data_IF_586554259500
#
_entry.id   IF_586554259500
#
_cell.length_a   1.000
_cell.length_b   1.000
_cell.length_c   1.000
_cell.angle_alpha   90.00
_cell.angle_beta   90.00
_cell.angle_gamma   90.00
#
_symmetry.space_group_name_H-M   'P 1'
#
loop_
_entity.id
_entity.type
_entity.pdbx_description
1 polymer ?
#
# COMPACT_ATOMS: atom_id res chain seq x y z
N UNK A 1 -3.35 7.55 -14.29
CA UNK A 1 -3.03 7.84 -12.72
C UNK A 1 -3.54 7.47 -11.71
N UNK A 2 -3.12 6.62 -10.32
CA UNK A 2 -3.66 5.85 -9.33
C UNK A 2 -4.44 6.95 -8.67
N UNK A 3 -5.85 6.30 -8.19
CA UNK A 3 -6.00 6.78 -6.82
C UNK A 3 -6.17 6.51 -5.65
N UNK A 4 -5.90 7.31 -4.61
CA UNK A 4 -5.45 7.15 -3.01
C UNK A 4 -6.50 7.93 -2.54
N UNK A 5 -7.14 7.22 -1.28
CA UNK A 5 -7.83 7.50 -0.08
C UNK A 5 -7.15 7.30 0.92
N UNK A 6 -7.09 8.13 2.08
CA UNK A 6 -6.61 8.06 3.12
C UNK A 6 -8.24 8.35 4.45
N UNK A 7 -8.83 7.73 5.13
CA UNK A 7 -9.46 8.42 6.36
C UNK A 7 -8.82 7.69 7.64
N UNK A 8 -9.50 8.56 8.47
CA UNK A 8 -8.93 8.42 10.06
C UNK A 8 -10.44 9.00 10.69
N UNK A 9 -11.01 8.14 11.50
CA UNK A 9 -12.21 8.51 12.31
C UNK A 9 -12.80 7.64 13.97
N UNK A 10 -13.73 7.77 14.19
CA UNK A 10 -13.76 7.32 15.55
C UNK A 10 -14.64 5.90 15.30
N UNK A 11 -15.14 5.30 14.11
CA UNK A 11 -16.03 4.34 13.51
C UNK A 11 -15.00 3.84 12.28
N UNK A 12 -15.51 2.28 12.12
CA UNK A 12 -15.12 1.93 11.01
C UNK A 12 -14.38 2.35 9.94
N UNK A 13 -13.73 2.39 9.25
CA UNK A 13 -13.47 3.61 7.75
C UNK A 13 -13.77 2.44 6.55
N UNK A 14 -13.51 1.05 6.48
CA UNK A 14 -13.77 0.19 5.51
C UNK A 14 -14.95 0.18 4.49
N UNK A 15 -16.04 0.30 4.91
CA UNK A 15 -16.88 0.66 3.86
C UNK A 15 -16.68 2.33 3.28
N UNK A 16 -16.52 3.20 4.25
CA UNK A 16 -16.20 5.00 3.62
C UNK A 16 -15.21 4.65 2.61
N UNK A 17 -13.74 3.80 2.94
CA UNK A 17 -12.96 3.67 1.68
C UNK A 17 -13.47 2.84 0.47
N UNK A 18 -14.14 1.98 0.72
CA UNK A 18 -14.71 1.10 -0.86
C UNK A 18 -15.27 2.07 -1.21
N UNK A 19 -16.43 3.15 -0.53
CA UNK A 19 -17.15 4.16 -1.23
C UNK A 19 -16.19 4.83 -2.11
N UNK A 20 -15.25 5.82 -1.38
CA UNK A 20 -14.58 6.67 -2.20
C UNK A 20 -13.72 5.97 -3.20
N UNK A 21 -13.03 4.84 -3.30
CA UNK A 21 -12.18 4.02 -3.91
C UNK A 21 -13.36 3.47 -5.54
N UNK A 22 -14.77 3.10 -4.72
CA UNK A 22 -15.59 3.41 -6.10
C UNK A 22 -15.48 4.42 -7.09
N UNK A 23 -15.43 5.90 -6.09
CA UNK A 23 -16.16 6.98 -6.93
C UNK A 23 -14.46 7.37 -7.50
N UNK A 24 -13.53 6.81 -7.27
CA UNK A 24 -12.21 7.21 -7.95
C UNK A 24 -11.72 5.93 -9.11
N UNK A 25 -13.01 4.88 -9.03
CA UNK A 25 -11.86 3.79 -9.69
C UNK A 25 -11.99 4.46 -11.18
N UNK A 26 -11.92 5.36 -11.98
CA UNK A 26 -11.72 5.71 -13.44
C UNK A 26 -10.10 5.94 -13.20
N UNK A 27 -9.54 6.37 -11.91
CA UNK A 27 -8.05 6.67 -12.00
C UNK A 27 -7.69 5.46 -12.03
N UNK A 28 -8.49 4.47 -11.67
CA UNK A 28 -7.23 3.02 -11.91
C UNK A 28 -8.37 1.91 -11.77
N UNK A 29 -8.10 1.01 -12.74
CA UNK A 29 -8.97 -0.37 -13.08
C UNK A 29 -7.82 -1.50 -13.41
N UNK A 30 -6.60 -1.63 -13.07
CA UNK A 30 -5.58 -2.75 -12.65
C UNK A 30 -6.05 -3.07 -11.48
N UNK A 31 -5.74 -2.83 -10.65
CA UNK A 31 -5.70 -3.51 -9.48
C UNK A 31 -6.26 -2.50 -8.42
N UNK A 32 -6.99 -3.11 -7.12
CA UNK A 32 -7.23 -2.38 -5.69
C UNK A 32 -6.46 -3.06 -4.28
N UNK A 33 -6.65 -2.21 -4.20
CA UNK A 33 -6.41 -2.65 -2.42
C UNK A 33 -6.74 -1.57 -1.45
N UNK A 34 -7.00 -2.67 -0.27
CA UNK A 34 -7.38 -1.53 1.00
C UNK A 34 -6.49 -2.01 2.14
N UNK A 35 -6.03 -1.07 3.36
CA UNK A 35 -5.43 -1.21 4.31
C UNK A 35 -6.32 -0.80 5.76
N UNK A 36 -6.67 -1.57 6.26
CA UNK A 36 -7.28 -1.15 7.53
C UNK A 36 -6.33 -1.25 9.20
N UNK A 37 -6.06 -0.41 10.07
CA UNK A 37 -5.75 -0.69 10.83
C UNK A 37 -6.85 -0.46 12.35
N UNK A 38 -6.66 -1.49 13.40
CA UNK A 38 -7.31 -1.53 14.79
C UNK A 38 -5.89 -0.91 15.61
N UNK A 39 -6.21 -0.67 16.97
CA UNK A 39 -4.71 -0.72 17.89
C UNK A 39 -4.13 -1.71 17.78
N UNK A 40 -4.08 -2.61 17.65
CA UNK A 40 -3.41 -3.81 17.61
C UNK A 40 -2.46 -4.61 16.19
N UNK A 41 -3.63 -4.31 15.13
CA UNK A 41 -3.38 -5.28 14.08
C UNK A 41 -3.75 -4.51 12.57
N UNK A 42 -2.80 -4.86 11.46
CA UNK A 42 -2.74 -4.59 9.61
C UNK A 42 -3.73 -5.08 9.33
N UNK A 43 -4.68 -5.01 8.61
CA UNK A 43 -5.50 -5.82 8.22
C UNK A 43 -5.30 -5.39 6.50
N UNK A 44 -5.04 -6.02 5.43
CA UNK A 44 -4.88 -5.75 4.24
C UNK A 44 -5.70 -7.09 3.34
N UNK A 45 -5.59 -6.46 2.61
CA UNK A 45 -6.44 -6.78 1.29
C UNK A 45 -6.46 -6.55 -0.16
N UNK A 46 -5.65 -6.94 -0.89
CA UNK A 46 -5.50 -6.53 -2.22
C UNK A 46 -5.74 -7.28 -3.46
N UNK A 47 -6.12 -6.72 -4.75
CA UNK A 47 -6.02 -8.11 -6.20
C UNK A 47 -5.89 -7.47 -6.92
N UNK A 48 -5.71 -8.08 -8.14
CA UNK A 48 -5.85 -7.58 -9.51
C UNK A 48 -7.38 -7.74 -9.78
N UNK A 49 -8.36 -6.41 -10.67
CA UNK A 49 -9.10 -6.18 -10.97
C UNK A 49 -10.02 -4.84 -10.62
N UNK A 50 -11.47 -4.71 -10.49
CA UNK A 50 -12.00 -3.29 -9.98
C UNK A 50 -12.39 -3.71 -8.49
N UNK A 51 -12.83 -2.54 -7.81
CA UNK A 51 -12.91 -2.66 -6.63
C UNK A 51 -14.13 -3.19 -6.34
N UNK A 52 -15.46 -3.38 -6.85
CA UNK A 52 -16.17 -4.33 -6.69
C UNK A 52 -16.28 -5.85 -6.99
N UNK A 53 -14.83 -6.11 -7.35
CA UNK A 53 -14.26 -7.26 -7.72
C UNK A 53 -13.69 -7.96 -6.82
N UNK A 54 -12.41 -7.17 -6.00
CA UNK A 54 -11.60 -7.36 -5.19
C UNK A 54 -12.64 -7.42 -3.72
N UNK A 55 -12.73 -6.78 -3.16
CA UNK A 55 -13.76 -6.16 -2.34
C UNK A 55 -15.10 -6.97 -1.78
N UNK A 56 -15.24 -8.31 -1.91
CA UNK A 56 -16.76 -8.88 -1.22
C UNK A 56 -16.74 -8.81 0.14
N UNK A 57 -18.44 -9.46 0.77
CA UNK A 57 -18.28 -9.23 1.59
C UNK A 57 -17.31 -10.05 3.15
N UNK A 58 -17.40 -11.39 2.49
CA UNK A 58 -16.13 -11.42 3.29
C UNK A 58 -14.87 -10.75 3.59
N UNK A 59 -14.49 -10.60 2.48
CA UNK A 59 -12.92 -9.35 2.48
C UNK A 59 -13.41 -7.89 3.68
N UNK A 60 -14.64 -7.49 3.16
CA UNK A 60 -15.05 -6.49 3.82
C UNK A 60 -15.29 -6.68 5.66
N UNK A 61 -15.71 -7.67 5.89
CA UNK A 61 -15.62 -7.87 7.26
C UNK A 61 -14.26 -8.29 7.99
N UNK A 62 -13.46 -8.30 7.12
CA UNK A 62 -11.84 -8.88 7.92
C UNK A 62 -11.39 -7.30 7.58
N UNK A 63 -11.70 -6.58 7.36
CA UNK A 63 -10.67 -5.14 6.96
C UNK A 63 -11.31 -4.37 8.27
N UNK A 64 -11.51 -4.60 9.74
CA UNK A 64 -12.00 -3.75 10.63
C UNK A 64 -10.74 -2.86 10.79
N UNK A 65 -11.33 -1.86 11.64
CA UNK A 65 -10.38 -0.53 12.34
C UNK A 65 -10.78 0.78 12.17
N UNK A 66 -10.34 1.90 12.31
CA UNK A 66 -11.18 3.03 12.10
C UNK A 66 -9.85 3.72 11.87
N UNK A 67 -8.71 3.36 10.90
CA UNK A 67 -7.35 3.44 10.17
C UNK A 67 -7.25 3.47 9.41
N UNK A 68 -7.61 3.75 8.02
CA UNK A 68 -7.02 3.22 6.77
C UNK A 68 -6.65 3.85 5.43
N UNK A 69 -6.30 3.27 4.74
CA UNK A 69 -5.56 3.93 3.53
C UNK A 69 -6.58 2.57 2.14
N UNK A 70 -7.40 3.27 1.29
CA UNK A 70 -7.32 2.55 -0.23
C UNK A 70 -6.68 3.29 -1.41
N UNK A 71 -6.50 2.37 -2.02
CA UNK A 71 -5.44 2.38 -3.55
C UNK A 71 -6.42 1.52 -4.88
N UNK A 72 -6.43 2.39 -5.92
CA UNK A 72 -6.41 2.22 -7.00
C UNK A 72 -5.46 2.25 -7.90
N UNK A 73 -5.10 1.48 -8.54
CA UNK A 73 -3.69 1.71 -9.26
C UNK A 73 -4.05 1.37 -10.84
N UNK A 74 -3.04 2.49 -11.37
CA UNK A 74 -3.33 2.57 -12.72
C UNK A 74 -1.98 1.86 -13.40
N UNK A 75 -2.28 0.95 -14.89
CA UNK A 75 -1.78 -0.19 -14.92
C UNK A 75 -0.18 0.54 -15.99
N UNK A 76 0.95 0.06 -15.59
CA UNK A 76 2.33 0.67 -16.01
C UNK A 76 2.77 -0.63 -17.11
N UNK A 77 3.75 -0.37 -18.48
CA UNK A 77 3.91 -1.48 -19.00
C UNK A 77 4.38 -2.62 -18.64
N UNK A 78 3.98 -3.88 -19.07
CA UNK A 78 4.91 -4.71 -18.40
C UNK A 78 5.15 -5.18 -16.56
N UNK A 79 4.23 -4.28 -16.03
CA UNK A 79 3.98 -5.27 -14.81
C UNK A 79 3.06 -5.61 -14.23
N UNK A 80 3.24 -6.68 -13.46
CA UNK A 80 2.30 -7.90 -12.27
C UNK A 80 1.59 -6.78 -12.03
N UNK A 81 0.00 -6.92 -11.72
CA UNK A 81 -0.92 -5.67 -11.69
C UNK A 81 -1.40 -6.58 -9.68
N UNK A 82 -1.08 -7.87 -9.92
CA UNK A 82 -1.19 -8.11 -8.88
C UNK A 82 -0.63 -8.20 -7.58
N UNK A 83 0.92 -8.55 -7.75
CA UNK A 83 2.33 -8.43 -7.24
C UNK A 83 2.50 -6.90 -6.70
N UNK A 84 2.24 -5.64 -7.44
CA UNK A 84 2.56 -4.49 -7.72
C UNK A 84 0.91 -3.55 -7.00
N UNK A 85 0.09 -4.69 -6.64
CA UNK A 85 -1.14 -4.36 -5.97
C UNK A 85 -0.85 -2.77 -4.85
N UNK A 86 -1.44 -1.87 -4.37
CA UNK A 86 -1.34 -1.48 -3.39
C UNK A 86 -2.31 -1.33 -2.73
N UNK A 87 -2.39 -0.68 -0.93
CA UNK A 87 -1.51 -0.63 -0.57
C UNK A 87 -0.14 -1.69 -0.51
N UNK A 88 1.29 -1.05 -0.44
CA UNK A 88 2.27 -2.28 -0.22
C UNK A 88 2.77 -1.78 1.87
N UNK A 89 3.38 -3.10 2.12
CA UNK A 89 3.19 -3.08 3.91
C UNK A 89 4.75 -3.66 4.23
N UNK A 90 5.07 -3.32 4.84
CA UNK A 90 6.31 -3.70 5.48
C UNK A 90 5.75 -3.79 7.30
N UNK A 91 6.48 -4.98 8.15
CA UNK A 91 6.42 -5.02 9.65
C UNK A 91 7.55 -4.24 10.61
N UNK A 92 8.45 -3.97 10.19
CA UNK A 92 9.83 -3.62 10.46
C UNK A 92 10.64 -1.94 9.86
N UNK A 93 10.76 -1.03 11.14
CA UNK A 93 10.98 -1.36 12.62
C UNK A 93 9.17 -1.16 13.38
N UNK A 94 8.53 -0.73 12.31
CA UNK A 94 7.01 -0.24 13.07
C UNK A 94 6.07 -1.46 11.82
N UNK A 95 4.36 -1.87 11.99
CA UNK A 95 3.70 -1.59 10.71
C UNK A 95 3.87 -0.61 9.52
N UNK A 96 4.57 -0.40 8.66
CA UNK A 96 4.25 0.43 7.80
C UNK A 96 3.22 0.14 6.63
N UNK A 97 2.36 0.85 6.18
CA UNK A 97 1.20 1.07 4.98
C UNK A 97 1.46 1.95 4.24
N UNK A 98 1.73 1.87 2.92
CA UNK A 98 1.97 3.06 1.86
C UNK A 98 1.05 2.72 0.68
N UNK A 99 0.30 3.61 0.11
CA UNK A 99 0.04 4.08 -0.96
C UNK A 99 0.21 5.57 -1.77
N UNK A 100 0.94 4.82 -2.86
CA UNK A 100 1.34 5.88 -3.66
C UNK A 100 1.12 6.02 -5.23
N UNK A 101 0.74 7.55 -5.34
CA UNK A 101 0.36 7.42 -6.73
C UNK A 101 1.78 9.16 -7.21
N UNK A 102 2.60 8.20 -7.86
CA UNK A 102 4.07 8.96 -8.05
C UNK A 102 5.06 8.18 -8.70
N UNK A 103 6.37 8.45 -9.54
CA UNK A 103 7.40 7.85 -9.72
C UNK A 103 8.77 8.81 -9.42
N UNK A 104 9.48 7.82 -9.08
CA UNK A 104 10.57 7.51 -8.28
C UNK A 104 12.27 7.56 -10.00
N UNK A 105 12.51 8.28 -10.04
CA UNK A 105 13.62 8.42 -10.98
C UNK A 105 14.98 7.86 -11.04
N UNK A 106 15.20 7.51 -9.08
CA UNK A 106 16.51 6.94 -8.75
C UNK A 106 15.90 5.48 -8.06
N UNK A 107 15.62 4.88 -8.56
CA UNK A 107 14.55 3.55 -7.85
C UNK A 107 15.64 2.39 -7.89
N UNK A 108 16.05 2.07 -9.01
CA UNK A 108 17.56 1.50 -8.94
C UNK A 108 18.60 1.07 -8.42
N UNK A 109 19.36 2.54 -8.39
CA UNK A 109 19.90 3.08 -7.19
C UNK A 109 19.84 2.72 -5.83
N UNK A 110 18.71 3.38 -5.88
CA UNK A 110 18.15 2.83 -4.11
C UNK A 110 17.52 1.49 -3.57
N UNK A 111 17.24 0.36 -4.35
CA UNK A 111 16.91 -0.51 -4.21
C UNK A 111 18.27 -1.33 -4.48
N UNK A 112 19.53 -1.00 -4.91
CA UNK A 112 20.45 -1.38 -4.51
C UNK A 112 21.04 -1.12 -3.36
N UNK A 113 21.48 0.00 -2.92
CA UNK A 113 22.03 0.01 -1.79
C UNK A 113 21.10 -0.22 -0.59
N UNK A 114 19.60 -0.66 -0.55
CA UNK A 114 18.73 -1.06 0.40
C UNK A 114 19.13 -2.93 0.34
N UNK A 115 19.43 -3.47 -0.59
CA UNK A 115 19.71 -4.39 -0.35
C UNK A 115 21.53 -4.84 0.27
N UNK A 116 21.94 -4.00 -0.22
CA UNK A 116 23.14 -3.69 0.33
C UNK A 116 24.08 -3.56 1.56
N UNK A 117 22.83 -2.82 2.66
CA UNK A 117 23.06 -1.97 3.50
C UNK A 117 21.74 -2.16 4.28
N UNK A 118 20.71 -2.62 3.67
CA UNK A 118 19.96 -3.24 4.90
C UNK A 118 19.44 -4.33 4.89
N UNK A 119 20.02 -5.32 3.81
CA UNK A 119 19.63 -6.74 3.24
C UNK A 119 18.31 -6.88 2.68
N UNK A 120 17.46 -5.51 2.47
CA UNK A 120 15.94 -5.63 2.48
C UNK A 120 15.94 -6.49 0.28
N UNK A 121 15.47 -7.60 0.61
CA UNK A 121 15.00 -7.57 -0.77
C UNK A 121 13.18 -7.50 -0.94
N UNK A 122 13.60 -7.35 -2.24
CA UNK A 122 12.55 -6.31 -2.89
C UNK A 122 11.92 -7.57 -3.86
N UNK A 123 10.31 -7.74 -3.70
CA UNK A 123 9.47 -8.42 -4.54
C UNK A 123 8.94 -8.29 -5.65
N UNK A 124 8.80 -6.99 -6.19
CA UNK A 124 8.40 -6.20 -7.15
C UNK A 124 9.64 -5.35 -7.82
N UNK A 125 9.30 -4.98 -8.54
CA UNK A 125 10.45 -3.85 -9.28
C UNK A 125 9.17 -2.37 -9.74
N UNK A 126 8.09 -2.26 -8.22
CA UNK A 126 7.53 -1.36 -8.31
C UNK A 126 8.39 -0.23 -7.13
N UNK A 127 8.52 0.80 -7.74
CA UNK A 127 9.23 2.04 -7.16
C UNK A 127 8.71 2.20 -5.97
N UNK A 128 7.50 2.31 -5.64
CA UNK A 128 6.47 2.03 -4.42
C UNK A 128 6.78 1.33 -3.39
N UNK A 129 7.14 -0.11 -3.37
CA UNK A 129 8.29 -0.95 -2.67
C UNK A 129 9.51 -0.29 -2.47
N UNK A 130 10.32 0.39 -3.11
CA UNK A 130 11.63 0.92 -2.87
C UNK A 130 11.49 2.07 -1.89
N UNK A 131 10.60 2.83 -1.99
CA UNK A 131 10.19 4.07 -1.29
C UNK A 131 9.61 3.47 -0.13
N UNK A 132 8.89 2.56 0.04
CA UNK A 132 8.39 2.18 1.70
C UNK A 132 9.49 1.39 2.28
N UNK A 133 10.49 0.88 1.66
CA UNK A 133 11.86 0.12 2.06
C UNK A 133 12.79 1.27 2.58
N UNK A 134 12.95 2.32 1.36
CA UNK A 134 13.42 3.42 1.83
C UNK A 134 13.24 4.29 3.53
N UNK A 135 12.06 4.26 3.39
CA UNK A 135 10.87 4.77 4.68
C UNK A 135 11.17 3.81 6.15
N UNK A 136 11.17 2.81 5.49
CA UNK A 136 11.25 1.77 6.84
C UNK A 136 12.61 1.89 7.28
N UNK A 137 13.72 2.03 6.56
CA UNK A 137 15.28 1.93 6.69
C UNK A 137 15.94 3.59 7.68
N UNK A 138 15.12 4.22 7.23
CA UNK A 138 15.18 5.68 7.70
C UNK A 138 14.29 5.48 8.84
N UNK A 139 13.39 4.95 9.68
CA UNK A 139 12.55 5.33 10.66
C UNK A 139 13.58 4.28 11.97
N UNK A 140 14.47 3.11 11.33
CA UNK A 140 15.06 2.12 12.06
C UNK A 140 16.24 2.98 12.35
N UNK A 141 16.81 3.82 12.00
CA UNK A 141 18.30 4.54 12.40
C UNK A 141 17.82 6.00 13.18
N UNK A 142 16.63 6.36 12.71
CA UNK A 142 16.17 7.25 13.79
C UNK A 142 16.15 6.74 15.16
N UNK A 143 15.42 5.72 15.53
CA UNK A 143 15.35 4.85 16.42
C UNK A 143 16.48 4.51 17.70
N UNK A 144 17.36 4.08 16.84
CA UNK A 144 19.06 3.50 16.78
C UNK A 144 19.76 4.68 17.57
N UNK A 145 19.45 6.35 17.20
CA UNK A 145 20.28 7.47 17.63
C UNK A 145 19.58 8.42 19.05
N UNK A 146 18.73 7.43 19.80
CA UNK A 146 17.83 8.31 20.65
C UNK A 146 18.23 7.66 21.65
#
# INVERSE_FOLDING_TARGET
>A
MCGVIGIVSQSPVNYAIYEALTVVQHRGQDAAGMVTCDDLRVHLRKDGGLVRDVFQSRHMAQLVGNVGIGHVRYPTAGSDSKAEAQPLYVNSPYGIALGHNGNLTNAAELSEELFREDLRQLNTNSDSEVLLNVFAHELRESIGTS
#
